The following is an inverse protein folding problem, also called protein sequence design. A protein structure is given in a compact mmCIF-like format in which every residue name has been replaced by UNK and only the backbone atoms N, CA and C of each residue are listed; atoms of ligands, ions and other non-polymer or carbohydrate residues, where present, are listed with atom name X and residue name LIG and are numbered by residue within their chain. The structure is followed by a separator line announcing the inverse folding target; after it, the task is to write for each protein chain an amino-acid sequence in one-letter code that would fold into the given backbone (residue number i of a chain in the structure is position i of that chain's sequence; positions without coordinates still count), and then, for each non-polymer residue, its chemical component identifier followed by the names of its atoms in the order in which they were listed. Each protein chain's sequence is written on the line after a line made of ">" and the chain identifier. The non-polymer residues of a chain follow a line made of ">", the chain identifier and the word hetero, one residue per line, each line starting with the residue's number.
data_IF_941822984794
#
_entry.id   IF_941822984794
#
_cell.length_a   1.000
_cell.length_b   1.000
_cell.length_c   1.000
_cell.angle_alpha   90.00
_cell.angle_beta   90.00
_cell.angle_gamma   90.00
#
_symmetry.space_group_name_H-M   'P 1'
#
loop_
_entity.id
_entity.type
_entity.pdbx_description
1 polymer ?
#
# COMPACT_ATOMS: atom_id res chain seq x y z
N UNK A 1 -50.01 1.93 1.70
CA UNK A 1 -50.07 1.44 0.34
C UNK A 1 -49.11 2.49 -0.14
N UNK A 2 -47.45 2.68 0.50
CA UNK A 2 -46.31 3.15 0.37
C UNK A 2 -45.08 2.66 -0.28
N UNK A 3 -45.26 3.21 -1.53
CA UNK A 3 -44.24 2.37 -2.07
C UNK A 3 -42.60 1.95 -1.39
N UNK A 4 -42.23 0.69 -1.83
CA UNK A 4 -41.19 0.51 -1.72
C UNK A 4 -40.02 1.11 -3.04
N UNK A 5 -39.05 1.95 -2.13
CA UNK A 5 -38.15 2.41 -3.29
C UNK A 5 -36.99 0.99 -3.11
N UNK A 6 -36.58 0.68 -4.01
CA UNK A 6 -35.74 -0.70 -3.84
C UNK A 6 -34.28 -0.10 -4.41
N UNK A 7 -33.44 0.58 -3.50
CA UNK A 7 -32.07 0.60 -3.20
C UNK A 7 -31.15 0.08 -4.31
N UNK A 8 -31.06 0.55 -5.75
CA UNK A 8 -30.00 0.38 -6.57
C UNK A 8 -28.61 0.81 -6.14
N UNK A 9 -27.59 0.40 -6.22
CA UNK A 9 -26.00 0.71 -6.46
C UNK A 9 -25.45 1.65 -7.10
N UNK A 10 -25.92 2.93 -6.46
CA UNK A 10 -25.37 4.34 -7.59
C UNK A 10 -23.66 4.40 -8.22
N UNK A 11 -23.03 3.49 -8.22
CA UNK A 11 -22.28 3.02 -9.02
C UNK A 11 -22.25 2.89 -10.20
N UNK A 12 -23.29 2.37 -10.38
CA UNK A 12 -23.81 2.00 -11.47
C UNK A 12 -25.00 2.98 -12.09
N UNK A 13 -25.08 4.12 -11.40
CA UNK A 13 -25.83 5.22 -12.46
C UNK A 13 -25.17 6.63 -12.17
N UNK A 14 -23.72 6.59 -12.07
CA UNK A 14 -22.81 7.75 -12.31
C UNK A 14 -22.38 7.83 -13.53
N UNK A 15 -23.22 7.74 -14.95
CA UNK A 15 -22.94 7.83 -15.92
C UNK A 15 -24.18 7.34 -17.47
N UNK A 16 -24.22 7.90 -18.42
CA UNK A 16 -25.58 8.50 -18.93
C UNK A 16 -26.17 7.05 -19.65
N UNK A 17 -27.30 6.69 -20.48
CA UNK A 17 -28.54 6.10 -20.54
C UNK A 17 -27.92 5.11 -20.95
N UNK A 18 -29.09 3.68 -20.18
CA UNK A 18 -28.67 1.57 -20.26
C UNK A 18 -28.81 1.46 -22.21
N UNK A 19 -28.73 2.46 -23.18
CA UNK A 19 -29.04 2.35 -24.09
C UNK A 19 -27.46 2.05 -25.01
N UNK A 20 -26.26 2.23 -24.66
CA UNK A 20 -24.85 2.02 -25.21
C UNK A 20 -23.93 1.69 -24.31
N UNK A 21 -24.32 0.60 -23.52
CA UNK A 21 -23.53 -0.23 -22.63
C UNK A 21 -23.67 -1.66 -23.71
N UNK A 22 -23.28 -1.61 -25.05
CA UNK A 22 -23.07 -2.57 -26.10
C UNK A 22 -21.99 -3.47 -25.23
N UNK A 23 -21.81 -4.77 -25.61
CA UNK A 23 -20.61 -5.72 -24.76
C UNK A 23 -19.43 -5.76 -25.36
N UNK A 24 -18.79 -4.70 -24.57
CA UNK A 24 -17.36 -3.83 -24.42
C UNK A 24 -16.65 -5.46 -23.67
N UNK A 25 -16.86 -6.03 -23.19
CA UNK A 25 -16.33 -7.21 -22.12
C UNK A 25 -15.72 -7.58 -22.98
N UNK A 26 -15.44 -8.06 -24.21
CA UNK A 26 -14.28 -8.63 -24.96
C UNK A 26 -13.24 -7.67 -25.47
N UNK A 27 -13.08 -6.45 -25.84
CA UNK A 27 -12.63 -5.48 -25.78
C UNK A 27 -11.78 -5.34 -24.52
N UNK A 28 -12.54 -4.84 -23.52
CA UNK A 28 -12.54 -4.74 -21.90
C UNK A 28 -11.36 -5.96 -21.53
N UNK A 29 -11.55 -7.15 -22.23
CA UNK A 29 -11.04 -8.31 -21.62
C UNK A 29 -9.62 -8.52 -22.29
N UNK A 30 -9.41 -7.98 -23.82
CA UNK A 30 -8.01 -7.49 -24.43
C UNK A 30 -7.09 -5.99 -23.50
N UNK A 31 -7.72 -5.56 -23.49
CA UNK A 31 -7.12 -4.46 -22.24
C UNK A 31 -6.77 -4.72 -21.12
N UNK A 32 -7.44 -5.42 -20.60
CA UNK A 32 -6.75 -6.18 -19.31
C UNK A 32 -5.85 -7.61 -19.45
N UNK A 33 -5.86 -8.18 -20.66
CA UNK A 33 -5.03 -9.08 -21.19
C UNK A 33 -3.58 -8.18 -21.38
N UNK A 34 -3.73 -7.12 -22.21
CA UNK A 34 -2.11 -6.65 -22.64
C UNK A 34 -1.83 -5.73 -21.04
N UNK A 35 -2.50 -5.23 -20.48
CA UNK A 35 -2.07 -4.73 -18.98
C UNK A 35 -1.38 -5.88 -18.18
N UNK A 36 -2.09 -7.41 -18.47
CA UNK A 36 -1.67 -8.36 -17.36
C UNK A 36 -0.73 -9.39 -18.40
N UNK A 37 0.11 -8.63 -19.25
CA UNK A 37 1.54 -8.89 -19.63
C UNK A 37 2.47 -8.59 -18.10
N UNK A 38 2.04 -8.09 -16.77
CA UNK A 38 2.47 -8.23 -15.60
C UNK A 38 1.78 -9.31 -14.42
N UNK A 39 0.50 -9.34 -14.72
CA UNK A 39 -0.05 -10.18 -13.93
C UNK A 39 -1.20 -11.16 -14.14
N UNK A 40 -1.43 -12.10 -13.36
CA UNK A 40 -2.01 -13.45 -13.09
C UNK A 40 -3.23 -13.02 -12.52
N UNK A 41 -4.43 -13.68 -12.59
CA UNK A 41 -6.31 -13.60 -11.95
C UNK A 41 -6.30 -14.05 -10.66
N UNK A 42 -5.73 -14.11 -9.45
CA UNK A 42 -5.94 -13.55 -8.39
C UNK A 42 -5.74 -12.57 -7.72
N UNK A 43 -6.97 -12.30 -7.35
CA UNK A 43 -7.67 -10.82 -6.44
C UNK A 43 -6.35 -10.83 -5.30
N UNK A 44 -5.55 -9.75 -5.73
CA UNK A 44 -4.28 -9.32 -5.08
C UNK A 44 -4.62 -9.35 -3.79
N UNK A 45 -3.69 -9.12 -2.83
CA UNK A 45 -3.66 -8.97 -1.31
C UNK A 45 -3.73 -7.00 -0.96
N UNK A 46 -3.26 -6.77 -1.43
CA UNK A 46 -2.76 -5.11 -2.26
C UNK A 46 -3.28 -4.49 -3.17
N UNK A 47 -3.76 -5.09 -4.14
CA UNK A 47 -3.66 -5.06 -5.48
C UNK A 47 -2.88 -4.34 -6.30
N UNK A 48 -1.26 -4.64 -5.54
CA UNK A 48 -0.17 -4.14 -6.21
C UNK A 48 0.79 -5.00 -6.58
N UNK A 49 0.63 -5.89 -7.75
CA UNK A 49 1.33 -6.91 -7.97
C UNK A 49 2.43 -7.33 -7.75
N UNK A 50 3.62 -6.45 -8.12
CA UNK A 50 4.85 -6.61 -7.45
C UNK A 50 5.02 -6.69 -6.08
N UNK A 51 4.26 -6.17 -5.30
CA UNK A 51 3.90 -6.17 -3.54
C UNK A 51 3.44 -6.99 -3.42
N UNK A 52 2.53 -7.97 -3.90
CA UNK A 52 1.77 -9.05 -3.98
C UNK A 52 2.54 -10.77 -3.76
N UNK A 53 3.36 -10.21 -5.06
CA UNK A 53 4.08 -11.37 -5.37
C UNK A 53 5.56 -11.47 -4.25
N UNK A 54 6.00 -10.71 -3.90
CA UNK A 54 7.08 -10.50 -2.76
C UNK A 54 6.38 -10.60 -1.39
N UNK A 55 5.16 -10.62 -1.37
CA UNK A 55 4.35 -10.96 0.05
C UNK A 55 4.13 -12.40 0.66
N UNK A 56 3.97 -12.59 -1.03
CA UNK A 56 3.35 -13.99 -0.86
C UNK A 56 3.46 -15.46 -0.53
N UNK A 57 5.08 -15.48 -0.79
CA UNK A 57 5.79 -16.63 -0.24
C UNK A 57 5.94 -16.61 1.34
N UNK A 58 6.18 -14.94 2.11
CA UNK A 58 6.36 -14.76 3.25
C UNK A 58 4.75 -15.31 4.44
N UNK A 59 3.73 -14.85 3.54
CA UNK A 59 2.36 -15.10 4.10
C UNK A 59 1.93 -16.63 4.10
N UNK A 60 2.58 -17.44 3.01
CA UNK A 60 2.44 -19.29 2.98
C UNK A 60 3.23 -19.61 4.41
N UNK A 61 4.42 -18.85 4.45
CA UNK A 61 5.23 -19.66 5.06
C UNK A 61 5.09 -18.88 6.68
N UNK A 62 4.22 -17.99 7.25
CA UNK A 62 3.71 -17.04 8.35
C UNK A 62 2.45 -18.24 8.67
N UNK A 63 1.50 -18.64 7.32
CA UNK A 63 0.04 -19.19 8.02
C UNK A 63 0.92 -20.93 8.18
N UNK A 64 1.92 -21.35 7.58
CA UNK A 64 2.51 -22.53 7.97
C UNK A 64 2.77 -22.83 9.13
N UNK A 65 3.50 -22.10 9.58
CA UNK A 65 4.29 -21.87 10.78
C UNK A 65 3.38 -21.93 12.05
N UNK A 66 2.37 -21.18 11.94
CA UNK A 66 1.32 -20.93 12.75
C UNK A 66 0.23 -22.33 13.04
N UNK A 67 -0.01 -22.61 11.44
CA UNK A 67 -0.87 -24.22 11.74
C UNK A 67 0.19 -25.35 13.09
N UNK A 68 1.54 -25.31 12.71
CA UNK A 68 1.95 -25.99 13.22
C UNK A 68 1.98 -25.60 15.05
N UNK A 69 2.22 -24.40 15.27
CA UNK A 69 2.10 -23.68 16.37
C UNK A 69 0.44 -24.13 17.10
N UNK A 70 -0.47 -24.29 16.16
CA UNK A 70 -2.01 -24.72 16.70
C UNK A 70 -1.94 -26.27 17.21
N UNK A 71 -1.31 -26.97 16.24
CA UNK A 71 -1.48 -28.04 16.04
C UNK A 71 -0.40 -28.88 17.57
N UNK A 72 0.90 -28.47 17.82
CA UNK A 72 1.92 -28.55 18.52
C UNK A 72 0.95 -28.23 20.23
N UNK A 73 0.17 -27.23 20.34
CA UNK A 73 -0.72 -27.24 21.62
C UNK A 73 -1.99 -27.87 21.24
N UNK A 74 -2.28 -28.35 20.81
CA UNK A 74 -3.72 -29.11 20.55
C UNK A 74 -3.59 -30.65 20.11
N UNK A 75 -2.76 -31.17 21.78
CA UNK A 75 -2.47 -32.84 21.51
C UNK A 75 -2.81 -33.86 20.55
N UNK A 76 -2.40 -33.43 19.22
CA UNK A 76 -2.72 -34.33 18.29
C UNK A 76 -2.03 -34.47 17.33
N UNK A 77 -1.49 -36.20 17.26
CA UNK A 77 -0.19 -36.53 16.30
C UNK A 77 -1.12 -36.21 14.78
N UNK A 78 -0.04 -35.38 14.60
CA UNK A 78 -0.39 -34.64 12.99
C UNK A 78 0.08 -35.74 12.02
N UNK A 79 -0.71 -36.51 10.97
CA UNK A 79 0.32 -37.34 9.92
C UNK A 79 0.30 -36.65 8.65
N UNK A 80 1.08 -36.53 8.31
CA UNK A 80 1.96 -36.61 6.14
C UNK A 80 1.40 -34.89 6.23
N UNK A 81 2.94 -34.32 6.19
CA UNK A 81 2.61 -32.53 5.72
C UNK A 81 2.90 -32.23 4.29
N UNK A 82 1.65 -31.93 3.79
CA UNK A 82 1.95 -31.02 2.77
C UNK A 82 2.01 -29.47 2.76
N UNK A 83 3.60 -29.39 1.81
CA UNK A 83 3.33 -27.91 1.80
C UNK A 83 2.34 -26.97 0.44
N UNK A 84 1.68 -26.44 0.90
CA UNK A 84 1.35 -25.67 -0.19
C UNK A 84 1.85 -25.28 -1.54
N UNK A 85 1.16 -25.69 -2.72
CA UNK A 85 1.39 -25.48 -3.97
C UNK A 85 1.44 -23.93 -4.37
N UNK A 86 2.33 -23.70 -4.56
CA UNK A 86 2.58 -21.93 -5.06
C UNK A 86 1.27 -21.48 -5.91
N UNK A 87 0.36 -22.15 -6.26
CA UNK A 87 -1.20 -21.55 -7.16
C UNK A 87 -2.45 -22.05 -6.21
N UNK A 88 -1.88 -22.10 -4.51
CA UNK A 88 -3.08 -22.26 -3.87
C UNK A 88 -3.24 -21.13 -3.35
N UNK A 89 -4.99 -20.31 -2.90
CA UNK A 89 -5.08 -19.41 -2.64
C UNK A 89 -4.98 -19.09 -1.04
N UNK A 90 -3.84 -18.32 -0.66
CA UNK A 90 -3.80 -17.83 0.69
C UNK A 90 -5.08 -18.49 1.58
N UNK A 91 -5.56 -18.64 3.01
CA UNK A 91 -6.10 -19.09 3.16
C UNK A 91 -6.63 -17.55 4.08
N UNK A 92 -8.13 -16.88 4.12
CA UNK A 92 -8.50 -15.90 3.99
C UNK A 92 -8.75 -16.06 5.62
N UNK A 93 -8.70 -17.52 6.15
CA UNK A 93 -9.40 -17.60 7.91
C UNK A 93 -8.43 -16.72 8.65
N UNK A 94 -7.12 -16.41 8.27
CA UNK A 94 -6.24 -15.43 8.98
C UNK A 94 -6.11 -14.31 8.70
N UNK A 95 -5.89 -12.82 9.45
CA UNK A 95 -5.62 -11.61 9.44
C UNK A 95 -4.30 -11.28 8.87
N UNK A 96 -4.88 -10.82 7.52
CA UNK A 96 -2.75 -10.68 7.05
C UNK A 96 -2.35 -9.01 7.46
N UNK A 97 -1.65 -8.71 8.46
CA UNK A 97 -1.02 -7.76 9.68
C UNK A 97 -0.04 -6.96 8.87
N UNK A 98 0.63 -6.11 7.88
CA UNK A 98 1.58 -5.53 7.27
C UNK A 98 2.34 -4.44 7.92
N UNK A 99 3.37 -4.33 8.56
CA UNK A 99 4.15 -3.55 9.15
C UNK A 99 5.17 -2.47 7.97
N UNK A 100 4.73 -1.31 7.57
CA UNK A 100 5.55 -0.39 6.57
C UNK A 100 6.47 0.81 7.68
N UNK A 101 7.61 0.38 7.81
CA UNK A 101 8.66 0.80 8.77
C UNK A 101 10.06 1.34 8.17
N UNK A 102 10.21 1.85 8.41
CA UNK A 102 11.44 3.00 7.92
C UNK A 102 12.56 3.88 9.44
N UNK A 103 13.91 4.33 8.77
CA UNK A 103 14.44 4.47 9.88
C UNK A 103 13.99 6.44 10.33
N UNK A 104 13.72 6.66 9.14
CA UNK A 104 13.30 8.62 9.41
C UNK A 104 12.25 8.86 8.72
N UNK A 105 11.44 9.93 9.35
CA UNK A 105 10.22 10.21 8.62
C UNK A 105 10.98 11.19 7.33
N UNK A 106 9.37 10.71 6.30
CA UNK A 106 9.77 11.12 4.86
C UNK A 106 10.45 10.15 4.02
N UNK A 107 10.51 8.95 4.71
CA UNK A 107 10.43 7.72 3.37
C UNK A 107 10.06 6.99 2.60
N UNK A 108 8.58 8.17 2.38
CA UNK A 108 7.79 7.18 1.45
C UNK A 108 6.34 6.92 1.95
N UNK A 109 6.82 6.35 3.35
CA UNK A 109 5.57 6.00 4.00
C UNK A 109 3.97 6.16 3.89
N UNK A 110 3.99 7.07 3.83
CA UNK A 110 2.31 8.32 3.91
C UNK A 110 2.19 8.37 2.38
N UNK A 111 2.73 8.14 1.37
CA UNK A 111 2.85 8.50 -0.07
C UNK A 111 2.45 6.97 -0.23
N UNK A 112 2.98 5.85 0.16
CA UNK A 112 2.65 4.27 -0.03
C UNK A 112 1.55 4.20 1.15
N UNK A 113 0.96 4.53 1.52
CA UNK A 113 -0.44 4.45 2.02
C UNK A 113 -1.37 5.03 1.29
N UNK A 114 -1.03 6.36 1.06
CA UNK A 114 -1.95 6.87 0.10
C UNK A 114 -2.25 6.33 -1.36
N UNK A 115 -1.21 5.75 -1.77
CA UNK A 115 -1.55 4.75 -2.95
C UNK A 115 -2.13 3.70 -2.68
N UNK A 116 -2.05 2.81 -1.90
CA UNK A 116 -2.71 2.01 -1.22
C UNK A 116 -4.38 2.01 -1.08
N UNK A 117 -4.29 3.54 -0.32
CA UNK A 117 -6.09 3.70 -0.09
C UNK A 117 -6.56 4.26 -0.95
N UNK A 118 -6.12 5.02 -2.25
CA UNK A 118 -7.08 5.04 -3.64
C UNK A 118 -6.49 3.70 -4.34
N UNK A 119 -6.28 2.98 -4.10
CA UNK A 119 -6.62 1.37 -5.01
C UNK A 119 -7.52 0.73 -4.04
N UNK A 120 -7.64 0.77 -2.77
CA UNK A 120 -8.52 0.13 -1.67
C UNK A 120 -9.93 0.91 -1.89
N UNK A 121 -10.26 2.53 -2.25
CA UNK A 121 -11.20 3.03 -1.97
C UNK A 121 -12.06 2.92 -3.80
N UNK A 122 -10.87 3.15 -4.86
CA UNK A 122 -11.60 3.41 -6.20
C UNK A 122 -12.44 1.26 -6.74
N UNK A 123 -12.91 1.73 -7.69
CA UNK A 123 -13.59 0.65 -8.01
C UNK A 123 -12.84 -0.09 -9.48
N UNK A 124 -13.23 -1.23 -9.36
CA UNK A 124 -12.57 -2.14 -10.44
C UNK A 124 -12.48 -1.49 -12.19
N UNK A 125 -13.64 -0.54 -12.13
CA UNK A 125 -13.72 -0.16 -13.21
C UNK A 125 -14.41 1.12 -13.86
N UNK A 126 -14.31 1.89 -13.96
CA UNK A 126 -15.61 3.36 -14.04
C UNK A 126 -15.54 3.76 -15.83
N UNK A 127 -16.26 3.31 -16.29
CA UNK A 127 -16.85 3.82 -17.81
C UNK A 127 -15.98 3.22 -18.71
N UNK A 128 -15.76 2.12 -18.31
CA UNK A 128 -15.04 1.00 -18.78
C UNK A 128 -13.57 1.12 -18.55
N UNK A 129 -12.80 2.30 -18.06
CA UNK A 129 -11.73 2.38 -17.60
C UNK A 129 -11.22 1.60 -16.32
N UNK A 130 -10.49 0.38 -16.95
CA UNK A 130 -9.66 -0.26 -15.26
C UNK A 130 -9.14 0.75 -14.51
N UNK A 131 -9.66 0.59 -13.28
CA UNK A 131 -9.18 1.24 -12.26
C UNK A 131 -8.70 0.39 -11.14
N UNK A 132 -8.05 -0.95 -11.55
CA UNK A 132 -7.46 -1.80 -10.69
C UNK A 132 -7.84 -1.73 -9.11
N UNK A 133 -9.06 -1.12 -8.98
CA UNK A 133 -9.61 -0.82 -7.51
C UNK A 133 -10.24 -1.93 -7.01
N UNK A 134 -10.66 -1.98 -5.43
CA UNK A 134 -11.61 -2.92 -4.88
C UNK A 134 -12.85 -2.43 -4.37
N UNK A 135 -13.53 -1.41 -4.93
CA UNK A 135 -14.90 -1.26 -4.17
C UNK A 135 -14.92 -0.92 -2.70
N UNK A 136 -14.12 -0.46 -1.80
CA UNK A 136 -14.02 -1.48 -0.35
C UNK A 136 -14.11 0.04 0.24
N UNK A 137 -14.33 -0.18 1.21
CA UNK A 137 -14.30 0.91 2.45
C UNK A 137 -12.87 0.85 3.37
N UNK A 138 -12.16 1.97 3.52
CA UNK A 138 -10.97 2.05 4.21
C UNK A 138 -11.21 2.72 5.41
N UNK A 139 -10.97 2.60 6.50
CA UNK A 139 -10.69 2.86 7.76
C UNK A 139 -8.57 3.48 8.02
N UNK A 140 -8.80 4.72 8.14
CA UNK A 140 -7.81 5.26 8.40
C UNK A 140 -7.93 5.97 9.64
N UNK A 141 -6.68 5.44 10.56
CA UNK A 141 -6.40 6.22 11.64
C UNK A 141 -4.93 6.48 12.02
N UNK A 142 -5.39 8.13 11.98
CA UNK A 142 -4.11 8.90 12.08
C UNK A 142 -3.50 8.97 13.54
N UNK A 143 -2.48 8.38 14.37
CA UNK A 143 -2.20 8.91 15.21
C UNK A 143 -1.03 9.91 15.47
N UNK A 144 -0.48 10.14 14.60
CA UNK A 144 0.39 11.33 14.54
C UNK A 144 0.31 12.31 13.85
N UNK A 145 -1.06 12.81 13.39
CA UNK A 145 -1.66 13.87 13.28
C UNK A 145 -1.23 14.38 11.69
N UNK A 146 -0.89 13.61 10.91
CA UNK A 146 -0.45 13.80 9.67
C UNK A 146 -1.18 13.58 8.37
N UNK A 147 -2.43 12.99 8.22
CA UNK A 147 -3.19 13.25 7.34
C UNK A 147 -3.57 14.12 6.96
N UNK A 148 -3.67 13.95 5.44
CA UNK A 148 -3.83 15.03 4.71
C UNK A 148 -4.96 14.86 3.66
N UNK A 149 -6.05 14.85 3.18
CA UNK A 149 -7.19 14.65 2.37
C UNK A 149 -7.04 15.01 1.35
N UNK A 150 -6.67 16.54 1.54
CA UNK A 150 -6.16 16.97 -0.05
C UNK A 150 -5.41 16.19 -1.03
N UNK A 151 -4.09 15.66 -0.33
CA UNK A 151 -2.88 14.97 -0.85
C UNK A 151 -3.95 13.82 -1.59
N UNK A 152 -4.44 13.76 -0.52
CA UNK A 152 -5.25 11.80 -1.10
C UNK A 152 -6.13 11.91 -2.12
N UNK A 153 -6.67 12.98 -2.33
CA UNK A 153 -7.68 13.40 -3.38
C UNK A 153 -7.13 13.46 -4.37
N UNK A 154 -6.34 14.33 -4.39
CA UNK A 154 -4.70 14.81 -5.65
C UNK A 154 -4.46 13.58 -6.34
N UNK A 155 -3.96 12.91 -5.62
CA UNK A 155 -3.45 11.16 -5.67
C UNK A 155 -4.76 10.55 -6.53
N UNK A 156 -6.29 10.61 -6.00
CA UNK A 156 -7.15 9.96 -6.82
C UNK A 156 -7.03 10.31 -7.92
N UNK A 157 -7.54 11.57 -7.84
CA UNK A 157 -7.94 11.86 -9.45
C UNK A 157 -6.62 12.40 -10.07
N UNK A 158 -5.46 11.85 -10.04
CA UNK A 158 -4.46 11.78 -10.71
C UNK A 158 -4.21 10.25 -10.79
N UNK A 159 -4.47 9.48 -10.49
CA UNK A 159 -4.37 8.01 -10.38
C UNK A 159 -5.54 7.87 -11.57
N UNK A 160 -6.80 8.34 -11.79
CA UNK A 160 -7.68 7.79 -12.60
C UNK A 160 -7.40 8.87 -13.60
N UNK A 161 -7.09 9.76 -13.74
CA UNK A 161 -6.27 10.34 -14.87
C UNK A 161 -5.06 9.65 -15.93
N UNK A 162 -4.19 9.39 -15.57
CA UNK A 162 -3.06 8.32 -15.45
C UNK A 162 -3.75 7.11 -16.06
N UNK A 163 -4.81 6.36 -15.63
CA UNK A 163 -5.91 5.23 -15.79
C UNK A 163 -6.46 5.33 -17.41
N UNK A 164 -7.63 6.73 -17.89
CA UNK A 164 -7.84 7.10 -18.84
C UNK A 164 -6.78 7.46 -19.94
N UNK A 165 -5.47 8.17 -19.77
CA UNK A 165 -4.31 8.63 -20.63
C UNK A 165 -3.87 7.30 -21.36
N UNK A 166 -3.86 6.19 -20.02
CA UNK A 166 -3.32 4.46 -20.87
C UNK A 166 -4.61 3.77 -21.56
N UNK A 167 -5.68 4.26 -21.11
CA UNK A 167 -7.27 3.97 -22.10
C UNK A 167 -7.10 3.96 -22.90
N UNK A 168 -6.41 6.11 -23.51
CA UNK A 168 -6.57 6.70 -24.39
C UNK A 168 -5.98 5.67 -25.80
N UNK A 169 -4.34 5.94 -25.28
CA UNK A 169 -3.12 5.80 -26.22
C UNK A 169 -3.34 4.46 -26.69
N UNK A 170 -3.84 3.31 -25.95
CA UNK A 170 -4.32 2.08 -25.76
C UNK A 170 -5.24 1.77 -27.37
N UNK A 171 -6.24 2.77 -27.13
CA UNK A 171 -7.64 3.09 -28.52
C UNK A 171 -6.82 3.47 -29.30
N UNK A 172 -5.74 4.36 -29.88
CA UNK A 172 -5.22 5.23 -30.40
C UNK A 172 -3.81 4.01 -31.80
N UNK A 173 -3.15 3.52 -29.93
CA UNK A 173 -2.33 2.43 -31.05
C UNK A 173 -3.05 1.64 -32.00
N UNK A 174 -4.25 1.11 -31.00
CA UNK A 174 -5.10 -0.31 -31.60
C UNK A 174 -5.52 0.30 -33.07
N UNK A 175 -5.86 1.62 -33.17
CA UNK A 175 -6.45 2.46 -34.80
C UNK A 175 -5.04 2.28 -35.60
N UNK A 176 -4.13 2.41 -34.88
CA UNK A 176 -3.05 2.78 -35.88
C UNK A 176 -2.82 1.37 -36.46
N UNK A 177 -2.46 0.70 -35.79
CA UNK A 177 -2.16 -0.84 -36.04
C UNK A 177 -3.34 -1.56 -37.50
N UNK A 178 -4.59 -0.70 -37.49
CA UNK A 178 -5.06 -1.88 -38.34
C UNK A 178 -5.12 -0.95 -39.41
N UNK A 179 -4.59 0.79 -39.47
CA UNK A 179 -4.63 1.58 -40.42
C UNK A 179 -3.75 1.04 -41.01
N UNK A 180 -2.13 0.10 -40.72
CA UNK A 180 -1.27 -0.33 -41.66
C UNK A 180 -1.29 -1.50 -42.19
N UNK A 181 -2.70 -2.16 -41.32
CA UNK A 181 -2.58 -3.56 -42.15
C UNK A 181 -3.83 -3.29 -42.89
N UNK A 182 -4.46 -2.31 -43.53
CA UNK A 182 -5.24 -2.08 -44.37
C UNK A 182 -5.13 -1.60 -46.14
N UNK A 183 -3.43 -1.51 -45.84
CA UNK A 183 -2.44 -1.07 -46.77
C UNK A 183 -2.09 -2.27 -47.61
N UNK A 184 -2.31 -3.46 -46.75
CA UNK A 184 -1.77 -4.55 -47.56
C UNK A 184 -2.16 -5.78 -48.11
N UNK A 185 -3.54 -5.65 -47.91
CA UNK A 185 -4.66 -6.98 -48.62
C UNK A 185 -6.26 -6.37 -49.08
N UNK A 186 -6.77 -6.93 -49.65
CA UNK A 186 -8.40 -6.90 -50.18
C UNK A 186 -8.93 -7.76 -49.81
N UNK A 187 -9.76 -7.40 -48.48
CA UNK A 187 -10.79 -8.66 -47.94
C UNK A 187 -12.15 -7.75 -47.34
N UNK A 188 -13.06 -7.55 -47.79
CA UNK A 188 -14.18 -7.23 -46.91
C UNK A 188 -14.77 -8.23 -45.86
N UNK A 189 -13.90 -8.19 -44.93
CA UNK A 189 -14.66 -8.92 -43.25
C UNK A 189 -15.28 -7.92 -42.83
N UNK A 190 -16.62 -8.49 -42.11
CA UNK A 190 -17.44 -7.60 -41.75
C UNK A 190 -17.40 -7.85 -40.35
N UNK A 191 -16.88 -8.78 -39.76
CA UNK A 191 -16.60 -8.94 -38.72
C UNK A 191 -15.55 -7.55 -38.09
N UNK A 192 -14.55 -7.33 -39.24
CA UNK A 192 -13.76 -5.64 -38.75
C UNK A 192 -14.16 -4.86 -38.85
N UNK A 193 -15.30 -4.26 -39.57
CA UNK A 193 -16.37 -3.12 -38.94
C UNK A 193 -17.17 -2.79 -38.27
N UNK A 194 -17.57 -4.05 -37.59
CA UNK A 194 -17.74 -4.07 -36.22
C UNK A 194 -16.98 -3.63 -34.81
N UNK A 195 -15.84 -3.92 -34.63
CA UNK A 195 -14.80 -3.73 -34.13
C UNK A 195 -14.28 -2.45 -34.17
N UNK A 196 -13.90 -1.68 -35.62
CA UNK A 196 -13.83 -0.66 -35.89
C UNK A 196 -14.80 0.59 -34.94
N UNK A 197 -15.70 0.47 -35.45
CA UNK A 197 -16.99 0.74 -34.65
C UNK A 197 -16.62 1.33 -33.22
N UNK A 198 -16.62 -0.08 -32.67
CA UNK A 198 -16.75 0.07 -31.18
C UNK A 198 -15.33 1.26 -31.06
N UNK A 199 -14.17 0.56 -31.26
CA UNK A 199 -13.20 1.26 -30.46
C UNK A 199 -13.14 2.74 -31.17
N UNK A 200 -13.52 3.11 -31.89
CA UNK A 200 -14.48 4.73 -32.29
C UNK A 200 -15.73 5.11 -31.12
N UNK A 201 -16.85 4.53 -31.03
CA UNK A 201 -17.18 4.98 -30.08
C UNK A 201 -16.79 4.97 -28.19
N UNK A 202 -15.94 4.15 -28.42
CA UNK A 202 -15.52 4.23 -27.17
C UNK A 202 -14.18 4.91 -26.58
N UNK A 203 -13.66 5.41 -28.07
CA UNK A 203 -12.71 6.03 -28.02
C UNK A 203 -13.10 7.68 -27.91
N UNK A 204 -14.78 7.99 -28.56
CA UNK A 204 -15.42 8.86 -28.34
C UNK A 204 -15.83 8.98 -26.60
N UNK A 205 -16.63 8.40 -26.07
CA UNK A 205 -16.70 8.21 -24.51
C UNK A 205 -15.40 8.55 -23.65
N UNK A 206 -14.54 8.37 -23.97
CA UNK A 206 -13.21 9.04 -23.08
C UNK A 206 -12.89 9.83 -23.60
N UNK A 207 -12.92 10.74 -24.39
CA UNK A 207 -12.30 12.23 -24.64
C UNK A 207 -13.81 12.75 -24.44
N UNK A 208 -15.05 12.25 -23.81
CA UNK A 208 -16.02 13.07 -23.18
C UNK A 208 -15.79 13.40 -21.62
N UNK A 209 -14.97 12.49 -21.47
CA UNK A 209 -14.59 12.63 -19.55
C UNK A 209 -13.77 13.83 -19.69
N UNK A 210 -14.32 14.83 -19.18
CA UNK A 210 -13.93 16.10 -18.55
C UNK A 210 -13.47 15.61 -17.07
N UNK A 211 -12.50 16.60 -16.53
CA UNK A 211 -12.09 16.93 -15.10
C UNK A 211 -13.30 16.64 -13.92
N UNK A 212 -14.13 16.85 -14.20
CA UNK A 212 -15.69 17.23 -13.02
C UNK A 212 -16.12 15.77 -13.21
N UNK A 213 -16.05 14.86 -14.05
CA UNK A 213 -16.13 13.23 -13.80
C UNK A 213 -15.49 12.92 -12.88
N UNK A 214 -14.18 13.20 -12.94
CA UNK A 214 -13.04 12.65 -12.46
C UNK A 214 -12.60 13.03 -11.10
N UNK A 215 -13.29 14.11 -10.59
CA UNK A 215 -13.41 14.81 -9.27
C UNK A 215 -14.73 14.38 -8.83
N UNK A 216 -15.94 14.12 -9.43
CA UNK A 216 -17.07 13.42 -8.94
C UNK A 216 -16.93 11.81 -8.87
N UNK A 217 -15.89 11.67 -9.59
CA UNK A 217 -15.52 9.65 -8.75
C UNK A 217 -14.71 10.07 -7.81
N UNK A 218 -13.65 11.15 -7.49
CA UNK A 218 -12.66 10.83 -6.21
C UNK A 218 -13.48 11.38 -4.88
N UNK A 219 -14.70 12.45 -5.51
CA UNK A 219 -15.33 12.77 -3.85
C UNK A 219 -16.67 11.56 -3.61
N UNK A 220 -16.82 10.81 -4.67
CA UNK A 220 -17.97 9.78 -3.99
C UNK A 220 -16.64 8.33 -3.66
N UNK A 221 -15.61 8.20 -3.80
CA UNK A 221 -15.11 7.31 -3.41
C UNK A 221 -14.51 7.71 -2.10
N UNK A 222 -13.69 8.87 -1.59
CA UNK A 222 -13.64 9.21 -0.75
C UNK A 222 -14.78 9.23 0.59
N UNK A 223 -16.16 9.44 0.05
CA UNK A 223 -17.67 9.36 1.14
C UNK A 223 -16.88 7.83 1.43
N UNK A 224 -16.46 6.83 1.30
CA UNK A 224 -16.39 5.38 1.95
C UNK A 224 -14.67 5.47 2.76
N UNK A 225 -14.18 6.83 2.75
CA UNK A 225 -12.94 6.71 3.92
C UNK A 225 -12.97 7.31 5.05
N UNK A 226 -13.13 6.97 5.71
CA UNK A 226 -13.63 6.67 7.71
C UNK A 226 -11.99 6.96 8.37
N UNK A 227 -11.65 8.34 8.46
CA UNK A 227 -10.88 8.74 9.35
C UNK A 227 -11.06 8.89 10.61
N UNK A 228 -10.06 8.55 11.93
CA UNK A 228 -10.09 9.12 13.03
C UNK A 228 -8.48 9.73 13.41
N UNK A 229 -9.02 10.39 14.22
CA UNK A 229 -7.42 11.06 14.85
C UNK A 229 -7.06 10.82 16.56
N UNK A 230 -6.77 9.64 17.19
CA UNK A 230 -6.68 9.82 18.37
C UNK A 230 -5.85 10.69 19.41
N UNK A 231 -5.83 10.87 20.60
CA UNK A 231 -5.14 11.92 21.25
C UNK A 231 -4.40 10.84 21.94
N UNK A 232 -4.82 9.86 22.23
CA UNK A 232 -4.38 8.78 23.35
C UNK A 232 -4.41 7.65 22.77
N UNK A 233 -3.72 6.47 23.52
CA UNK A 233 -3.85 5.00 23.68
C UNK A 233 -5.71 5.02 24.44
N UNK A 234 -5.71 5.50 25.15
CA UNK A 234 -7.07 4.98 25.70
C UNK A 234 -8.58 5.49 24.39
N UNK A 235 -7.97 6.37 24.00
CA UNK A 235 -9.37 7.27 22.79
C UNK A 235 -9.38 6.13 21.45
N UNK A 236 -7.78 5.76 21.23
CA UNK A 236 -7.57 4.56 19.97
C UNK A 236 -8.39 3.18 20.44
N UNK A 237 -8.28 2.93 22.00
CA UNK A 237 -9.10 1.49 22.38
C UNK A 237 -10.87 1.51 22.10
N UNK A 238 -11.00 3.14 22.39
CA UNK A 238 -12.69 3.19 22.00
C UNK A 238 -13.12 3.50 20.88
N UNK A 239 -11.85 4.24 20.12
CA UNK A 239 -12.63 3.94 18.38
C UNK A 239 -12.46 2.78 18.00
N UNK A 240 -11.50 1.63 18.20
CA UNK A 240 -11.28 0.24 17.64
C UNK A 240 -12.69 -0.77 18.46
N UNK A 241 -12.86 -0.13 19.52
CA UNK A 241 -14.10 -1.00 20.39
C UNK A 241 -15.61 -0.50 19.58
N UNK A 242 -15.74 0.58 19.13
CA UNK A 242 -16.52 1.58 18.61
C UNK A 242 -16.89 0.84 17.09
N UNK A 243 -15.84 0.47 16.44
CA UNK A 243 -15.57 0.62 15.09
C UNK A 243 -16.80 -0.33 14.19
N UNK A 244 -16.73 -1.99 15.15
CA UNK A 244 -17.27 -2.72 14.56
C UNK A 244 -18.95 -2.65 14.36
N UNK A 245 -19.55 -1.63 15.64
CA UNK A 245 -20.53 -0.90 15.45
C UNK A 245 -21.06 -0.47 14.16
N UNK A 246 -20.01 0.83 14.55
CA UNK A 246 -20.47 2.07 13.45
C UNK A 246 -20.35 1.29 11.75
N UNK A 247 -19.54 0.24 11.46
CA UNK A 247 -19.32 -0.48 10.33
C UNK A 247 -20.69 -0.94 9.91
N UNK A 248 -21.00 -1.75 10.62
CA UNK A 248 -22.22 -2.32 10.68
C UNK A 248 -24.03 -1.30 10.92
N UNK A 249 -23.62 -0.51 11.90
CA UNK A 249 -25.11 0.39 11.59
C UNK A 249 -25.07 1.28 10.27
N UNK A 250 -26.42 0.51 10.15
CA UNK A 250 -27.25 1.51 8.63
C UNK A 250 -28.49 2.21 9.35
N UNK A 251 -28.65 3.70 9.39
CA UNK A 251 -27.85 4.26 7.71
C UNK A 251 -26.66 5.57 8.21
N UNK A 252 -26.04 5.38 9.64
CA UNK A 252 -24.46 6.19 9.92
C UNK A 252 -23.91 6.55 8.88
N UNK A 253 -23.55 5.78 7.36
CA UNK A 253 -22.76 5.70 6.67
C UNK A 253 -22.95 5.41 5.02
N UNK A 254 -22.35 6.44 4.37
CA UNK A 254 -22.72 5.29 2.89
C UNK A 254 -22.33 4.39 2.38
N UNK A 255 -21.14 3.87 3.08
CA UNK A 255 -20.30 2.75 2.96
C UNK A 255 -21.10 1.26 3.30
N UNK A 256 -22.15 1.54 3.91
CA UNK A 256 -23.06 0.09 4.80
C UNK A 256 -23.02 -1.31 3.67
N UNK A 257 -23.00 -0.85 2.20
CA UNK A 257 -23.22 -2.58 1.56
C UNK A 257 -21.07 -2.14 1.23
N UNK A 258 -20.35 -1.86 1.35
CA UNK A 258 -18.88 -2.00 1.11
C UNK A 258 -17.98 -2.62 1.64
N UNK A 259 -17.60 -4.02 1.60
CA UNK A 259 -16.65 -4.60 2.07
C UNK A 259 -15.40 -3.69 2.80
N UNK A 260 -15.21 -3.61 3.90
CA UNK A 260 -14.16 -3.13 4.38
C UNK A 260 -12.57 -3.73 3.98
N UNK A 261 -11.91 -3.15 2.71
CA UNK A 261 -11.02 -3.53 2.40
C UNK A 261 -9.68 -3.45 2.99
N UNK A 262 -9.85 -2.08 3.52
CA UNK A 262 -8.22 -2.03 4.30
C UNK A 262 -8.66 -1.06 5.89
N UNK A 263 -7.67 -1.61 6.65
CA UNK A 263 -7.85 -0.76 7.90
C UNK A 263 -6.03 -0.39 8.03
N UNK A 264 -6.06 0.72 8.37
CA UNK A 264 -4.71 1.60 8.46
C UNK A 264 -4.81 2.44 9.59
N UNK A 265 -3.92 1.98 10.29
CA UNK A 265 -2.73 2.18 11.97
C UNK A 265 -1.59 3.63 11.21
N UNK A 266 -1.57 4.57 11.03
CA UNK A 266 -0.15 5.24 11.00
C UNK A 266 0.27 6.00 12.05
N UNK A 267 0.89 5.31 12.39
CA UNK A 267 2.08 5.92 13.75
C UNK A 267 1.45 5.01 14.87
N UNK A 268 1.63 3.70 14.67
CA UNK A 268 1.11 2.49 15.35
C UNK A 268 2.12 3.00 17.18
N UNK A 269 3.34 3.48 17.14
CA UNK A 269 3.99 3.90 18.25
C UNK A 269 3.97 4.99 18.57
N UNK A 270 2.94 6.21 18.06
CA UNK A 270 2.81 7.41 18.53
C UNK A 270 3.22 7.59 20.54
N UNK A 271 2.34 6.98 20.54
CA UNK A 271 1.83 7.22 22.00
C UNK A 271 2.71 6.60 23.17
N UNK A 272 3.53 5.47 22.34
CA UNK A 272 4.62 4.61 22.80
C UNK A 272 5.25 5.26 23.97
N UNK A 273 5.86 5.89 22.96
CA UNK A 273 7.15 6.30 23.81
C UNK A 273 7.05 7.51 24.60
N UNK A 274 6.10 8.36 24.74
CA UNK A 274 5.90 9.19 26.05
C UNK A 274 5.13 8.03 27.30
N UNK A 275 4.24 7.49 26.75
CA UNK A 275 3.70 6.75 28.19
C UNK A 275 5.12 5.81 28.77
N UNK A 276 6.01 5.31 27.73
CA UNK A 276 7.10 4.36 28.77
C UNK A 276 8.00 5.35 29.32
N UNK A 277 7.93 6.77 28.55
CA UNK A 277 9.42 7.71 29.91
C UNK A 277 8.42 8.04 30.99
N UNK A 278 6.74 7.94 31.16
CA UNK A 278 6.11 8.50 32.13
C UNK A 278 5.88 7.23 33.36
N UNK A 279 5.88 5.86 32.36
CA UNK A 279 5.81 4.56 33.33
C UNK A 279 7.57 4.64 33.96
N UNK A 280 8.46 5.07 33.75
CA UNK A 280 9.84 4.86 33.79
C UNK A 280 9.93 5.02 35.76
N UNK A 281 10.77 4.14 36.29
CA UNK A 281 10.77 4.63 37.83
C UNK A 281 12.35 5.47 38.02
N UNK A 282 11.09 7.14 39.04
CA UNK A 282 12.52 8.02 39.17
C UNK A 282 13.63 7.53 39.61
N UNK A 283 14.95 7.44 38.77
CA UNK A 283 15.91 7.35 38.79
C UNK A 283 16.61 8.33 39.71
N UNK A 284 16.07 9.94 40.04
CA UNK A 284 16.76 10.73 41.00
C UNK A 284 15.90 10.59 42.26
N UNK A 285 16.80 10.75 43.24
CA UNK A 285 16.55 10.77 44.53
C UNK A 285 15.66 12.50 44.53
N UNK A 286 14.65 12.72 45.42
CA UNK A 286 13.96 14.21 45.24
C UNK A 286 15.22 14.93 46.06
N UNK A 287 15.93 15.55 45.64
CA UNK A 287 16.42 16.20 46.16
C UNK A 287 16.74 17.72 45.83
N UNK A 288 16.18 18.57 44.68
CA UNK A 288 15.31 19.05 44.58
C UNK A 288 14.00 19.35 44.58
N UNK A 289 13.51 19.06 46.14
CA UNK A 289 12.46 19.91 46.43
C UNK A 289 13.19 20.98 46.90
N UNK A 290 12.80 22.24 46.66
CA UNK A 290 12.56 23.69 46.61
C UNK A 290 11.25 23.42 48.09
N UNK A 291 11.71 23.77 48.92
CA UNK A 291 10.56 24.06 49.92
C UNK A 291 9.54 24.42 50.15
N UNK A 292 8.28 24.75 48.71
CA UNK A 292 7.07 25.63 48.64
C UNK A 292 6.00 24.56 48.84
N UNK A 293 5.36 24.70 50.14
CA UNK A 293 4.65 24.19 50.62
C UNK A 293 3.07 23.99 49.80
N UNK A 294 2.85 24.40 48.71
CA UNK A 294 2.16 24.19 47.84
C UNK A 294 2.52 23.80 46.44
N UNK A 295 2.99 22.21 46.70
CA UNK A 295 3.03 21.15 45.81
C UNK A 295 1.44 20.31 44.91
N UNK A 296 1.20 20.49 43.53
CA UNK A 296 -0.07 20.33 43.47
C UNK A 296 -0.40 18.42 43.77
N UNK A 297 -1.58 18.38 43.72
CA UNK A 297 -1.05 16.99 44.36
C UNK A 297 -1.29 16.07 43.33
N UNK A 298 -0.36 14.85 43.70
CA UNK A 298 0.17 14.15 42.76
C UNK A 298 -1.15 13.22 41.62
N UNK A 299 -1.52 13.45 40.95
CA UNK A 299 -2.50 13.04 40.19
C UNK A 299 -1.93 11.51 40.25
N UNK A 300 -3.19 10.50 40.77
CA UNK A 300 -3.18 9.32 40.44
C UNK A 300 -2.59 9.08 39.33
N UNK A 301 -1.64 8.10 39.37
CA UNK A 301 -0.84 7.00 37.86
C UNK A 301 -1.93 6.01 37.38
N UNK A 302 -1.99 6.31 36.37
CA UNK A 302 -3.10 5.49 35.56
C UNK A 302 -2.68 4.08 36.06
N UNK A 303 -3.88 2.76 36.32
CA UNK A 303 -3.88 1.32 36.68
C UNK A 303 -3.54 -0.05 35.97
N UNK A 304 -3.19 0.87 34.60
CA UNK A 304 -3.04 -0.58 33.53
C UNK A 304 -2.22 -0.11 33.28
N UNK A 305 -1.25 -1.48 33.68
CA UNK A 305 0.56 -1.48 32.88
C UNK A 305 0.50 -1.41 31.36
N UNK A 306 1.86 -0.72 30.62
CA UNK A 306 2.01 -0.22 29.50
C UNK A 306 1.72 -1.25 28.54
N UNK A 307 2.01 -2.40 29.13
CA UNK A 307 2.05 -4.14 27.83
C UNK A 307 0.60 -4.33 28.01
N UNK A 308 -0.33 -4.18 28.88
CA UNK A 308 -1.44 -4.52 28.68
C UNK A 308 -2.45 -3.46 27.68
N UNK A 309 -1.87 -2.28 27.89
CA UNK A 309 -3.07 -1.64 26.71
C UNK A 309 -2.64 -1.80 25.58
N UNK A 310 -1.07 -1.97 25.33
CA UNK A 310 -0.71 -2.10 24.03
C UNK A 310 -1.32 -4.14 23.62
N UNK A 311 -1.21 -4.79 24.82
CA UNK A 311 -2.05 -6.10 23.98
C UNK A 311 -4.05 -6.17 23.89
N UNK A 312 -4.47 -5.22 24.73
CA UNK A 312 -5.71 -5.05 24.26
C UNK A 312 -5.80 -3.96 23.08
N UNK A 313 -4.71 -3.29 22.43
CA UNK A 313 -4.92 -2.70 20.78
C UNK A 313 -4.89 -3.80 20.08
N UNK A 314 -3.17 -4.44 20.29
CA UNK A 314 -3.46 -6.06 18.81
C UNK A 314 -4.50 -6.56 19.41
N UNK A 315 -4.77 -7.23 19.76
CA UNK A 315 -5.97 -7.99 19.96
C UNK A 315 -7.35 -7.28 19.49
N UNK A 316 -7.93 -6.17 19.69
CA UNK A 316 -8.80 -5.56 19.07
C UNK A 316 -8.78 -5.33 17.59
N UNK A 317 -7.61 -4.73 17.11
CA UNK A 317 -7.34 -4.92 15.94
C UNK A 317 -7.11 -6.36 15.79
N UNK A 318 -7.00 -7.73 15.52
CA UNK A 318 -7.16 -8.84 15.20
C UNK A 318 -8.53 -9.24 14.97
N UNK A 319 -8.99 -8.88 15.86
CA UNK A 319 -10.43 -9.09 16.03
C UNK A 319 -11.51 -8.62 15.10
N UNK A 320 -10.80 -6.69 14.92
CA UNK A 320 -11.73 -6.11 13.38
C UNK A 320 -11.25 -6.98 12.17
N UNK A 321 -10.04 -6.73 11.76
CA UNK A 321 -9.55 -7.40 10.82
C UNK A 321 -9.61 -9.06 10.24
N UNK A 322 -10.38 -9.91 11.37
CA UNK A 322 -10.50 -11.48 10.72
C UNK A 322 -12.52 -11.28 11.34
N UNK A 323 -13.06 -10.45 12.00
CA UNK A 323 -14.26 -10.05 11.63
C UNK A 323 -14.72 -9.69 10.54
N UNK A 324 -13.95 -8.37 9.34
CA UNK A 324 -14.24 -8.17 8.24
C UNK A 324 -13.54 -8.42 7.11
N UNK A 325 -12.79 -9.36 7.26
CA UNK A 325 -11.49 -10.18 6.34
C UNK A 325 -10.74 -9.09 5.71
N UNK A 326 -10.63 -8.04 6.53
CA UNK A 326 -9.94 -6.74 6.02
C UNK A 326 -8.89 -7.07 6.31
N UNK A 327 -7.52 -6.47 5.44
CA UNK A 327 -6.02 -6.49 5.51
C UNK A 327 -5.94 -4.85 6.70
N UNK A 328 -4.37 -5.47 7.34
CA UNK A 328 -4.05 -4.25 8.23
C UNK A 328 -2.65 -4.04 7.68
N UNK A 329 -2.91 -2.55 7.49
CA UNK A 329 -1.27 -1.74 7.64
C UNK A 329 -1.03 -0.85 8.94
N UNK A 330 0.05 -0.96 9.21
CA UNK A 330 0.66 -0.24 10.37
C UNK A 330 1.65 0.26 9.71
N UNK A 331 1.81 1.54 10.45
CA UNK A 331 3.00 2.62 10.24
C UNK A 331 3.89 2.29 11.41
N UNK A 332 5.18 2.43 11.52
CA UNK A 332 6.31 2.99 11.92
C UNK A 332 7.15 3.59 11.82
N UNK A 333 7.99 4.32 13.06
CA UNK A 333 9.51 4.66 12.97
C UNK A 333 10.10 3.86 13.22
N UNK A 334 11.08 3.67 12.94
CA UNK A 334 12.73 2.57 13.85
C UNK A 334 13.25 3.52 13.96
N UNK A 335 13.89 3.97 15.51
CA UNK A 335 14.71 4.28 15.93
C UNK A 335 16.02 3.28 15.96
N UNK A 336 16.98 4.37 15.33
CA UNK A 336 18.42 3.49 14.93
C UNK A 336 18.95 3.45 16.26
N UNK A 337 19.51 2.29 16.59
CA UNK A 337 20.96 2.27 17.41
C UNK A 337 22.00 2.94 16.92
N UNK A 338 22.74 3.28 18.13
CA UNK A 338 24.09 4.26 17.87
C UNK A 338 24.92 3.79 17.58
N UNK A 339 24.73 1.98 17.47
CA UNK A 339 25.72 1.46 17.03
C UNK A 339 26.21 1.05 15.96
N UNK A 340 25.07 1.00 15.02
CA UNK A 340 25.05 0.87 13.80
C UNK A 340 25.22 2.50 13.20
N UNK A 341 26.10 1.93 12.21
CA UNK A 341 25.98 3.10 11.57
C UNK A 341 25.44 2.92 10.19
N UNK A 342 24.30 3.42 10.01
CA UNK A 342 23.15 3.63 9.08
C UNK A 342 24.12 2.92 7.56
N UNK A 343 23.98 1.91 7.23
CA UNK A 343 24.13 1.52 5.94
C UNK A 343 23.62 2.23 4.71
N UNK A 344 24.27 3.55 4.64
CA UNK A 344 23.86 4.68 3.59
C UNK A 344 23.89 3.76 2.09
N UNK A 345 22.79 3.44 1.77
CA UNK A 345 22.65 3.34 0.03
C UNK A 345 23.56 4.30 -0.62
N UNK A 346 24.42 4.48 -0.70
CA UNK A 346 25.23 5.76 -1.18
C UNK A 346 25.10 4.52 -2.39
N UNK A 347 24.73 4.78 -3.90
CA UNK A 347 24.90 4.67 -5.15
C UNK A 347 25.89 5.15 -5.33
N UNK A 348 27.60 4.41 -5.10
CA UNK A 348 28.73 5.27 -5.44
C UNK A 348 29.08 3.87 -6.37
N UNK A 349 28.96 4.09 -7.86
CA UNK A 349 29.63 3.90 -9.08
C UNK A 349 31.09 3.06 -8.75
N UNK A 350 31.17 2.10 -9.42
CA UNK A 350 32.28 1.26 -10.32
C UNK A 350 32.98 0.30 -8.82
N UNK A 351 32.18 -0.62 -8.38
CA UNK A 351 32.97 -2.18 -8.08
C UNK A 351 32.82 -3.01 -9.27
N UNK A 352 33.61 -3.51 -9.99
CA UNK A 352 33.65 -4.56 -10.86
C UNK A 352 34.02 -5.60 -9.71
N UNK A 353 32.61 -6.79 -9.85
CA UNK A 353 32.76 -8.17 -9.37
C UNK A 353 31.47 -8.80 -8.28
N UNK A 354 30.58 -8.22 -8.82
CA UNK A 354 29.50 -9.90 -8.54
C UNK A 354 28.32 -9.54 -9.17
N UNK A 355 28.25 -10.48 -10.09
CA UNK A 355 27.09 -10.71 -10.35
C UNK A 355 25.63 -11.18 -10.14
N UNK A 356 24.84 -10.31 -9.89
CA UNK A 356 23.20 -10.74 -9.59
C UNK A 356 23.95 -9.90 -8.02
N UNK A 357 23.07 -9.35 -7.81
CA UNK A 357 23.21 -7.89 -6.38
C UNK A 357 22.32 -6.70 -6.39
N UNK A 358 20.86 -6.70 -6.08
CA UNK A 358 20.08 -5.86 -5.53
C UNK A 358 20.68 -4.91 -4.40
N UNK A 359 20.12 -4.10 -4.14
CA UNK A 359 20.27 -3.29 -2.88
C UNK A 359 20.21 -3.67 -1.40
N UNK A 360 21.74 -3.91 -0.88
CA UNK A 360 21.64 -4.60 0.95
C UNK A 360 20.46 -4.07 1.66
N UNK A 361 19.66 -5.01 2.35
CA UNK A 361 18.60 -4.69 3.18
C UNK A 361 19.43 -4.35 4.03
N UNK A 362 18.72 -3.39 5.04
CA UNK A 362 19.46 -2.41 6.12
C UNK A 362 19.21 -3.38 7.53
N UNK A 363 19.86 -3.22 8.58
CA UNK A 363 19.67 -4.14 9.70
C UNK A 363 19.17 -3.18 11.01
N UNK A 364 17.86 -3.33 11.26
CA UNK A 364 17.68 -2.79 12.40
C UNK A 364 16.76 -3.08 14.08
N UNK A 365 17.42 -2.86 14.59
CA UNK A 365 16.95 -2.83 16.17
C UNK A 365 15.27 -2.81 16.75
N UNK A 366 15.07 -3.71 17.17
CA UNK A 366 13.28 -3.87 17.98
C UNK A 366 13.17 -3.11 18.99
N UNK A 367 11.92 -2.19 18.74
CA UNK A 367 12.16 -1.27 19.78
C UNK A 367 10.52 -0.89 20.63
N UNK A 368 9.58 -1.59 19.92
CA UNK A 368 8.05 -2.13 20.37
C UNK A 368 8.23 -2.72 21.54
N UNK A 369 7.16 -2.99 22.04
CA UNK A 369 6.62 -3.84 22.93
C UNK A 369 7.02 -5.32 22.65
N UNK A 370 6.93 -6.19 23.10
CA UNK A 370 7.43 -7.95 22.47
C UNK A 370 5.73 -8.42 21.92
N UNK A 371 4.57 -7.81 22.45
CA UNK A 371 3.20 -8.51 21.81
C UNK A 371 3.62 -7.53 20.19
N UNK A 372 3.83 -6.54 20.20
CA UNK A 372 3.92 -6.00 18.26
C UNK A 372 5.30 -6.86 18.07
N UNK A 373 6.81 -6.97 18.60
CA UNK A 373 7.52 -7.03 18.31
C UNK A 373 8.05 -8.82 18.12
N UNK A 374 7.95 -9.49 18.92
CA UNK A 374 7.88 -11.01 19.09
C UNK A 374 7.25 -12.06 18.99
N UNK A 375 5.81 -11.26 18.81
CA UNK A 375 4.36 -12.56 18.87
C UNK A 375 4.64 -12.71 17.07
N UNK A 376 4.44 -14.32 17.36
CA UNK A 376 4.11 -14.94 15.53
C UNK A 376 3.08 -14.91 15.43
N UNK A 377 2.52 -14.06 16.45
CA UNK A 377 0.80 -14.25 16.04
C UNK A 377 0.16 -12.70 15.74
N UNK A 378 0.66 -12.19 15.41
CA UNK A 378 0.50 -10.31 15.51
C UNK A 378 0.83 -9.74 13.83
N UNK A 379 2.53 -9.69 13.51
CA UNK A 379 2.50 -9.11 11.89
C UNK A 379 2.62 -10.36 11.30
N UNK A 380 2.22 -10.41 10.02
CA UNK A 380 2.40 -11.00 9.22
C UNK A 380 3.54 -11.07 8.17
N UNK A 381 3.85 -10.10 7.79
CA UNK A 381 5.05 -9.08 6.97
C UNK A 381 5.23 -7.95 7.65
N UNK A 382 6.54 -7.74 7.44
CA UNK A 382 6.90 -6.44 7.10
C UNK A 382 7.82 -5.73 5.76
N UNK A 383 7.36 -4.45 5.78
CA UNK A 383 7.90 -4.10 4.52
C UNK A 383 9.09 -2.83 5.24
N UNK A 384 9.92 -2.56 4.65
CA UNK A 384 11.18 -1.28 5.29
C UNK A 384 11.31 -0.71 4.27
N UNK A 385 11.21 0.50 4.33
CA UNK A 385 11.60 1.44 3.30
C UNK A 385 13.12 2.56 3.76
N UNK A 386 13.82 2.22 2.45
CA UNK A 386 15.11 3.49 2.60
C UNK A 386 14.63 4.27 1.21
N UNK A 387 14.44 5.75 1.72
CA UNK A 387 14.93 6.50 1.04
C UNK A 387 16.35 6.89 -0.30
N UNK A 388 16.23 6.35 -0.94
CA UNK A 388 17.42 6.45 -2.35
C UNK A 388 17.98 8.08 -1.96
N UNK A 389 19.43 8.08 -0.86
CA UNK A 389 20.18 9.09 -0.75
C UNK A 389 20.80 9.55 -1.78
N UNK A 390 20.48 10.97 -2.10
CA UNK A 390 21.23 11.44 -3.33
C UNK A 390 22.43 11.52 -2.39
N UNK A 391 23.90 11.75 -3.32
CA UNK A 391 24.95 11.73 -2.52
C UNK A 391 25.01 13.27 -2.24
N UNK A 392 25.46 13.85 -1.05
CA UNK A 392 25.25 14.96 -0.74
C UNK A 392 26.45 16.13 -1.56
N UNK A 393 26.97 17.29 -1.71
CA UNK A 393 27.89 18.10 -2.18
C UNK A 393 29.02 17.11 -1.67
N UNK A 394 30.31 17.34 -2.50
CA UNK A 394 31.26 16.98 -2.19
C UNK A 394 32.09 17.98 -1.14
N UNK A 395 32.55 18.00 -0.14
CA UNK A 395 33.02 18.36 0.86
C UNK A 395 34.16 19.82 0.33
N UNK A 396 34.70 19.47 -1.01
CA UNK A 396 35.33 20.55 -1.64
C UNK A 396 35.22 20.88 -2.35
N UNK A 397 33.11 20.88 -2.86
CA UNK A 397 33.26 21.56 -4.21
C UNK A 397 32.69 23.48 -3.67
N UNK A 398 33.28 24.38 -4.82
CA UNK A 398 32.79 25.60 -4.60
C UNK A 398 31.69 26.09 -4.62
N UNK A 399 31.42 26.71 -3.99
CA UNK A 399 29.79 27.44 -4.00
C UNK A 399 29.25 27.94 -5.33
N UNK A 400 30.11 28.24 -6.58
CA UNK A 400 29.75 28.28 -7.94
C UNK A 400 29.32 27.50 -8.42
N UNK A 401 30.14 26.59 -8.35
CA UNK A 401 29.78 24.81 -9.06
C UNK A 401 29.07 24.15 -8.66
N UNK A 402 28.91 24.17 -7.39
CA UNK A 402 27.34 23.58 -6.88
C UNK A 402 25.82 24.40 -7.29
N UNK A 403 26.59 25.84 -7.59
CA UNK A 403 25.02 26.23 -7.71
C UNK A 403 24.68 25.92 -9.15
N UNK A 404 25.71 25.86 -10.03
CA UNK A 404 25.65 25.17 -11.43
C UNK A 404 25.22 23.86 -11.60
N UNK A 405 25.70 22.86 -10.84
CA UNK A 405 25.14 21.45 -10.22
C UNK A 405 23.58 21.67 -9.50
N UNK A 406 23.25 22.87 -9.34
CA UNK A 406 21.74 22.69 -8.44
C UNK A 406 20.60 21.97 -9.34
N UNK A 407 20.41 22.26 -10.40
CA UNK A 407 19.39 22.15 -11.16
C UNK A 407 19.13 20.46 -11.43
N UNK A 408 20.14 20.24 -12.02
CA UNK A 408 20.42 18.94 -11.93
C UNK A 408 20.75 18.31 -11.20
N UNK A 409 20.86 18.30 -9.35
CA UNK A 409 20.52 17.63 -8.27
C UNK A 409 19.50 17.55 -8.34
N UNK A 410 18.77 18.61 -8.36
CA UNK A 410 17.52 18.68 -8.00
C UNK A 410 15.99 17.84 -8.63
N UNK A 411 16.93 17.60 -9.80
CA UNK A 411 16.01 16.30 -10.71
C UNK A 411 16.31 15.21 -9.94
N UNK A 412 17.81 14.73 -9.91
CA UNK A 412 18.17 13.47 -9.73
C UNK A 412 17.54 13.51 -7.85
N UNK A 413 17.30 14.31 -7.38
CA UNK A 413 16.81 14.12 -6.03
C UNK A 413 15.25 14.15 -5.78
N UNK A 414 14.60 14.77 -7.51
CA UNK A 414 12.68 14.56 -7.41
C UNK A 414 12.50 13.14 -8.00
N UNK A 415 13.88 12.88 -9.15
CA UNK A 415 13.79 11.14 -9.07
C UNK A 415 14.06 9.90 -8.47
N UNK A 416 14.69 11.06 -7.40
CA UNK A 416 15.37 9.46 -6.34
C UNK A 416 14.01 8.85 -5.93
N UNK A 417 13.96 7.45 -6.54
CA UNK A 417 12.59 6.78 -5.46
C UNK A 417 12.59 6.16 -3.95
N UNK A 418 12.33 5.61 -3.31
CA UNK A 418 12.34 4.73 -2.16
C UNK A 418 12.41 3.16 -2.69
N UNK A 419 13.36 2.52 -2.00
CA UNK A 419 13.87 1.30 -1.95
C UNK A 419 12.93 0.69 -1.36
N UNK A 420 12.27 -0.48 -1.11
CA UNK A 420 11.41 -1.27 -0.33
C UNK A 420 11.51 -2.63 -0.06
N UNK A 421 12.06 -3.02 1.24
CA UNK A 421 12.44 -4.29 1.57
C UNK A 421 11.24 -5.38 2.16
N UNK A 422 11.45 -6.16 2.01
CA UNK A 422 10.41 -6.92 2.91
C UNK A 422 11.35 -8.20 3.97
N UNK A 423 10.58 -7.87 5.00
CA UNK A 423 11.89 -8.71 6.00
C UNK A 423 11.61 -10.37 6.01
N UNK A 424 12.52 -10.98 5.56
CA UNK A 424 12.63 -12.25 5.49
C UNK A 424 12.62 -13.08 4.11
N UNK A 425 12.44 -11.90 3.41
CA UNK A 425 12.86 -12.04 1.69
C UNK A 425 14.21 -12.46 1.72
N UNK A 426 14.31 -13.82 1.36
CA UNK A 426 15.78 -14.63 0.99
C UNK A 426 16.29 -16.04 1.73
N UNK A 427 15.40 -15.71 2.90
CA UNK A 427 15.83 -16.59 3.76
C UNK A 427 14.91 -18.10 3.76
N UNK A 428 14.55 -18.44 2.91
CA UNK A 428 14.49 -20.00 2.79
C UNK A 428 15.47 -20.76 2.88
N UNK A 429 15.58 -21.88 4.12
CA UNK A 429 16.44 -22.92 4.41
C UNK A 429 16.18 -24.08 3.37
N UNK A 430 17.22 -23.91 2.04
CA UNK A 430 17.02 -25.15 1.35
C UNK A 430 17.02 -24.82 -0.18
N UNK A 431 16.50 -23.38 -0.42
CA UNK A 431 15.99 -23.62 -2.07
C UNK A 431 17.35 -22.29 -2.35
N UNK A 432 18.09 -23.16 -3.63
CA UNK A 432 19.10 -22.22 -4.66
C UNK A 432 18.93 -20.81 -5.02
N UNK A 433 19.89 -20.32 -4.41
CA UNK A 433 20.06 -18.41 -4.59
C UNK A 433 20.03 -18.33 -6.10
N UNK A 434 19.90 -19.10 -7.15
CA UNK A 434 20.23 -18.97 -8.57
C UNK A 434 19.18 -18.32 -9.48
N UNK A 435 17.67 -19.05 -9.15
CA UNK A 435 16.51 -18.86 -10.02
C UNK A 435 15.51 -18.02 -9.41
N UNK A 436 15.84 -17.10 -9.01
CA UNK A 436 15.13 -15.90 -8.95
C UNK A 436 16.09 -14.50 -9.07
N UNK A 437 15.75 -13.59 -9.99
CA UNK A 437 16.18 -12.35 -10.29
C UNK A 437 16.31 -11.25 -9.67
N UNK A 438 14.91 -11.01 -9.01
CA UNK A 438 14.59 -9.69 -8.26
C UNK A 438 14.73 -10.07 -6.49
N UNK A 439 15.52 -9.81 -5.91
CA UNK A 439 15.92 -9.59 -4.87
C UNK A 439 14.43 -9.35 -4.07
N UNK A 440 14.36 -9.85 -2.86
CA UNK A 440 13.10 -9.74 -1.56
C UNK A 440 12.61 -8.37 -1.18
N UNK A 441 12.74 -7.30 -2.44
CA UNK A 441 12.59 -6.13 -2.69
C UNK A 441 12.02 -5.36 -4.07
N UNK A 442 11.60 -4.44 -3.83
CA UNK A 442 10.81 -3.66 -4.90
C UNK A 442 11.00 -2.33 -4.53
N UNK A 443 11.21 -1.32 -5.80
CA UNK A 443 11.40 0.10 -5.65
C UNK A 443 9.67 1.12 -6.06
N UNK A 444 9.81 2.34 -5.69
CA UNK A 444 8.64 2.93 -6.35
C UNK A 444 9.52 4.59 -6.23
N UNK A 445 8.68 5.19 -6.79
CA UNK A 445 8.89 6.89 -7.26
C UNK A 445 7.95 7.22 -6.92
N UNK A 446 8.18 8.63 -6.36
CA UNK A 446 6.99 9.80 -5.92
C UNK A 446 7.09 10.41 -6.89
N UNK A 447 6.12 10.78 -7.47
CA UNK A 447 6.10 11.55 -9.12
C UNK A 447 5.10 12.54 -8.90
N UNK A 448 4.60 13.27 -9.56
CA UNK A 448 3.67 14.55 -9.47
C UNK A 448 2.10 13.90 -9.74
N UNK A 449 1.97 12.52 -10.67
CA UNK A 449 0.75 11.91 -10.95
C UNK A 449 0.31 11.14 -9.76
N UNK A 450 1.76 10.80 -8.88
CA UNK A 450 1.49 9.69 -7.61
C UNK A 450 2.54 8.78 -7.15
N UNK A 451 2.19 7.60 -7.09
CA UNK A 451 3.23 6.50 -6.85
C UNK A 451 3.58 5.38 -7.91
N UNK A 452 4.31 5.58 -8.38
CA UNK A 452 4.84 4.55 -9.79
C UNK A 452 5.77 3.59 -9.10
N UNK A 453 5.10 2.38 -9.22
CA UNK A 453 5.96 1.54 -8.56
C UNK A 453 6.65 0.80 -9.84
N UNK A 454 7.88 0.11 -9.60
CA UNK A 454 8.63 -0.43 -10.97
C UNK A 454 9.75 -1.36 -10.51
N UNK A 455 10.15 -2.79 -11.36
CA UNK A 455 11.51 -2.50 -11.20
C UNK A 455 12.25 -2.77 -12.10
N UNK A 456 13.00 -1.40 -11.85
CA UNK A 456 14.36 -1.01 -13.31
C UNK A 456 14.01 -0.08 -14.00
N UNK A 457 13.91 1.03 -14.38
CA UNK A 457 14.05 1.86 -15.51
C UNK A 457 14.83 1.35 -16.65
N UNK A 458 15.70 0.65 -16.12
CA UNK A 458 17.12 -0.02 -16.96
C UNK A 458 16.40 -0.71 -18.32
N UNK A 459 15.66 -1.24 -18.39
CA UNK A 459 14.76 -2.03 -19.31
C UNK A 459 14.29 -1.39 -20.89
N UNK A 460 13.96 -0.35 -20.11
CA UNK A 460 13.68 0.71 -21.41
C UNK A 460 14.49 1.21 -22.27
N UNK A 461 15.39 2.09 -21.57
CA UNK A 461 16.67 2.61 -22.30
C UNK A 461 17.58 1.63 -23.57
N UNK A 462 17.41 0.15 -22.66
CA UNK A 462 18.14 -0.36 -23.61
C UNK A 462 17.03 -0.77 -24.94
N UNK A 463 16.30 -0.85 -24.67
CA UNK A 463 15.39 -1.48 -25.95
C UNK A 463 15.80 -0.24 -27.08
N UNK A 464 15.30 1.52 -27.18
CA UNK A 464 15.59 2.70 -27.57
C UNK A 464 17.16 2.76 -28.10
N UNK A 465 18.29 1.93 -27.65
CA UNK A 465 19.38 1.75 -27.65
C UNK A 465 19.54 0.80 -29.26
N UNK A 466 19.02 -0.36 -29.16
CA UNK A 466 18.84 -1.77 -30.22
C UNK A 466 17.92 -1.09 -31.41
N UNK A 467 16.99 -0.23 -31.57
CA UNK A 467 16.14 0.15 -32.83
C UNK A 467 16.39 1.07 -33.89
#
# INVERSE_FOLDING_TARGET
>A
MVEQAEGRPLARAIGMPKEAAGDWQDLLGDIRLTIQHHNTPNSGLLHVPTIDNLLRPHLQDYLHNQSIVTASNASTIAGSYDVPLENDALPRDKPVIIEISSDRSGAGKTQLLYHLTCLALLPESWNGINLEGKDGAVVFIDCDGRFDILRLAELIESYIKHRLSLALHFCESQKAARADNLQGLNSEDHDQDHEDGEIEEYLHLLLSIDSFYITELAEYVLTHLHVYQPASPGELLDILSSLPTYLTSSPSHTSHNNPLSLLIIDGISAFYWLQRSLSAPQKYPPNFQSSSADAPPILPQPQISLQSCYEAITSSLIKISTRFGANLILTNIQIPNANHTPATSTISSYHHGSTAGGPIPPTYPKHLPACYTYSPKFLSARIILSSDVVAPFHADIEVRDAWKERDLRMDVVQKAGVSAWVEGAGVRKGENRRDKAEGGWFWFSIEEEGVKIGADEEEEEEEEEEA
#
